data_IF_860337658970
#
_entry.id   IF_860337658970
#
_cell.length_a   1.000
_cell.length_b   1.000
_cell.length_c   1.000
_cell.angle_alpha   90.00
_cell.angle_beta   90.00
_cell.angle_gamma   90.00
#
_symmetry.space_group_name_H-M   'P 1'
#
loop_
_entity.id
_entity.type
_entity.pdbx_description
1 polymer ?
#
# COMPACT_ATOMS: atom_id res chain seq x y z
N UNK A 1 11.83 -11.80 1.01
CA UNK A 1 11.36 -10.51 0.77
C UNK A 1 12.83 -9.71 2.01
N UNK A 2 13.25 -9.04 1.45
CA UNK A 2 14.44 -7.91 2.51
C UNK A 2 13.44 -6.91 2.81
N UNK A 3 14.01 -6.30 4.41
CA UNK A 3 13.27 -5.78 4.88
C UNK A 3 14.30 -5.25 5.37
N UNK A 4 14.36 -3.33 5.35
CA UNK A 4 15.14 -2.39 5.40
C UNK A 4 14.76 -1.72 7.06
N UNK A 5 13.95 -1.93 8.15
CA UNK A 5 14.43 -1.20 9.42
C UNK A 5 13.56 -3.00 10.46
N UNK A 6 13.91 -2.51 11.55
CA UNK A 6 13.64 -3.04 12.98
C UNK A 6 12.22 -2.75 12.94
N UNK A 7 11.04 -3.99 12.38
CA UNK A 7 9.75 -3.48 12.64
C UNK A 7 8.70 -4.78 13.84
N UNK A 8 8.09 -3.83 14.25
CA UNK A 8 8.13 -4.65 15.41
C UNK A 8 7.31 -6.12 14.69
N UNK A 9 7.85 -7.33 15.61
CA UNK A 9 7.01 -8.57 14.48
C UNK A 9 5.62 -8.61 14.87
N UNK A 10 5.00 -8.06 15.13
CA UNK A 10 3.49 -8.36 14.78
C UNK A 10 2.53 -6.90 14.06
N UNK A 11 3.50 -6.14 13.45
CA UNK A 11 3.27 -5.27 12.65
C UNK A 11 3.27 -5.97 11.11
N UNK A 12 4.85 -6.99 11.04
CA UNK A 12 5.02 -8.02 10.21
C UNK A 12 4.28 -8.80 9.71
N UNK A 13 3.39 -9.44 10.85
CA UNK A 13 2.68 -10.52 10.53
C UNK A 13 0.84 -10.20 9.51
N UNK A 14 0.81 -8.54 10.50
CA UNK A 14 -0.23 -8.39 9.34
C UNK A 14 0.21 -8.04 7.86
N UNK A 15 1.07 -8.32 7.05
CA UNK A 15 1.43 -8.04 5.77
C UNK A 15 1.36 -9.75 5.39
N UNK A 16 1.11 -10.31 5.74
CA UNK A 16 1.15 -11.81 5.49
C UNK A 16 -0.38 -12.58 5.98
N UNK A 17 -1.63 -11.71 6.51
CA UNK A 17 -2.44 -12.16 6.76
C UNK A 17 -3.13 -12.35 5.52
N UNK A 18 -4.41 -13.79 5.35
CA UNK A 18 -4.80 -14.01 4.26
C UNK A 18 -6.17 -13.49 4.41
N UNK A 19 -6.24 -12.64 3.47
CA UNK A 19 -7.23 -11.56 3.29
C UNK A 19 -8.73 -12.62 1.93
N UNK A 20 -9.64 -12.53 2.86
CA UNK A 20 -10.75 -13.04 2.54
C UNK A 20 -11.55 -11.93 2.03
N UNK A 21 -11.77 -11.55 0.27
CA UNK A 21 -12.83 -10.73 -0.06
C UNK A 21 -12.00 -9.59 -0.29
N UNK A 22 -10.15 -9.54 -0.03
CA UNK A 22 -10.05 -7.85 0.48
C UNK A 22 -9.91 -6.97 -0.75
N UNK A 23 -9.73 -6.01 -0.21
CA UNK A 23 -9.80 -4.58 -1.50
C UNK A 23 -8.74 -5.04 -2.94
N UNK A 24 -9.46 -3.78 -3.50
CA UNK A 24 -8.30 -3.33 -4.74
C UNK A 24 -6.79 -2.40 -4.50
N UNK A 25 -5.93 -2.66 -4.65
CA UNK A 25 -4.52 -2.27 -4.87
C UNK A 25 -4.28 -1.79 -6.17
N UNK A 26 -3.68 -0.40 -6.10
CA UNK A 26 -3.72 0.32 -7.69
C UNK A 26 -2.81 1.07 -7.08
N UNK A 27 -1.63 1.37 -8.53
CA UNK A 27 -0.45 2.57 -8.14
C UNK A 27 -1.22 3.26 -9.45
N UNK A 28 -1.61 4.48 -9.02
CA UNK A 28 -1.63 6.20 -10.11
C UNK A 28 -0.47 6.91 -9.98
N UNK A 29 -0.27 7.66 -10.78
CA UNK A 29 0.72 8.56 -11.04
C UNK A 29 0.11 9.71 -9.36
N UNK A 30 1.43 10.27 -9.12
CA UNK A 30 1.76 10.77 -7.84
C UNK A 30 0.47 12.11 -7.59
N UNK A 31 0.59 12.80 -9.01
CA UNK A 31 -0.44 13.93 -8.90
C UNK A 31 -1.80 13.86 -8.97
N UNK A 32 -2.14 12.46 -9.01
CA UNK A 32 -3.00 12.14 -8.99
C UNK A 32 -4.11 11.33 -7.79
N UNK A 33 -3.08 10.99 -6.55
CA UNK A 33 -3.27 10.21 -5.78
C UNK A 33 -4.40 10.63 -4.86
N UNK A 34 -4.42 12.47 -4.49
CA UNK A 34 -4.94 12.86 -3.57
C UNK A 34 -6.85 12.79 -4.20
N UNK A 35 -6.76 13.36 -5.83
CA UNK A 35 -7.76 13.10 -7.05
C UNK A 35 -8.70 12.06 -6.72
N UNK A 36 -8.08 10.60 -6.79
CA UNK A 36 -8.27 9.09 -7.26
C UNK A 36 -8.66 8.87 -5.72
N UNK A 37 -8.31 9.24 -4.68
CA UNK A 37 -8.86 8.90 -3.05
C UNK A 37 -10.34 9.62 -2.48
N UNK A 38 -10.69 10.93 -2.96
CA UNK A 38 -11.41 11.88 -3.20
C UNK A 38 -12.89 11.67 -4.01
N UNK A 39 -12.25 11.01 -5.34
CA UNK A 39 -13.43 10.57 -6.11
C UNK A 39 -13.89 8.90 -5.95
N UNK A 40 -12.96 8.29 -5.39
CA UNK A 40 -13.28 6.79 -4.42
C UNK A 40 -14.33 7.02 -3.05
N UNK A 41 -13.89 8.37 -2.44
CA UNK A 41 -14.59 8.20 -1.09
C UNK A 41 -15.96 8.62 -1.76
N UNK A 42 -16.20 9.66 -2.53
CA UNK A 42 -17.63 10.33 -3.24
C UNK A 42 -18.12 9.08 -3.82
N UNK A 43 -17.73 8.68 -4.61
CA UNK A 43 -18.09 6.90 -4.80
C UNK A 43 -18.74 6.06 -3.84
N UNK A 44 -18.81 6.39 -2.95
CA UNK A 44 -18.71 5.18 -1.85
C UNK A 44 -17.83 4.33 -1.50
N UNK A 45 -16.91 4.46 -1.63
CA UNK A 45 -15.66 3.47 -1.20
C UNK A 45 -14.77 4.70 -0.39
N UNK A 46 -14.99 4.88 1.39
CA UNK A 46 -14.86 5.84 2.14
C UNK A 46 -13.63 5.33 2.67
N UNK A 47 -13.33 3.99 2.95
CA UNK A 47 -12.02 3.52 3.09
C UNK A 47 -10.55 3.60 2.10
N UNK A 48 -10.80 4.47 0.97
CA UNK A 48 -9.75 4.83 0.15
C UNK A 48 -8.92 5.36 0.34
N UNK A 49 -7.45 5.11 0.60
CA UNK A 49 -6.12 5.04 0.92
C UNK A 49 -5.16 5.19 0.70
N UNK A 50 -4.19 5.56 0.33
CA UNK A 50 -2.66 5.72 0.35
C UNK A 50 -1.85 5.18 1.18
N UNK A 51 -1.55 4.08 0.93
CA UNK A 51 -0.73 3.17 1.79
C UNK A 51 0.93 2.74 1.49
N UNK A 52 1.12 3.89 0.52
CA UNK A 52 2.77 3.80 0.05
C UNK A 52 2.56 4.86 -1.25
N UNK A 53 3.96 4.34 -1.53
CA UNK A 53 4.52 4.51 -3.30
C UNK A 53 5.43 3.58 -3.80
N UNK A 54 5.53 3.30 -5.18
CA UNK A 54 6.47 2.62 -5.84
C UNK A 54 7.71 3.97 -5.92
N UNK A 55 9.05 2.90 -5.65
CA UNK A 55 10.13 3.55 -5.65
C UNK A 55 11.22 2.78 -6.80
N UNK A 56 11.96 3.48 -7.07
CA UNK A 56 12.80 2.94 -8.07
C UNK A 56 13.83 1.81 -7.95
N UNK A 57 14.59 0.74 -7.72
CA UNK A 57 15.03 -0.09 -7.48
C UNK A 57 15.48 -1.07 -8.68
N UNK A 58 16.59 -1.56 -8.28
CA UNK A 58 17.91 -2.53 -8.99
C UNK A 58 17.83 -3.79 -8.31
N UNK A 59 17.29 -4.62 -9.51
CA UNK A 59 17.39 -6.16 -8.91
C UNK A 59 16.00 -6.73 -8.06
N UNK A 60 15.79 -6.84 -7.51
CA UNK A 60 14.53 -8.09 -6.76
C UNK A 60 13.51 -7.24 -5.96
N UNK A 61 12.64 -6.69 -6.54
CA UNK A 61 11.16 -6.39 -5.75
C UNK A 61 11.18 -6.16 -4.46
N UNK A 62 11.10 -5.19 -3.56
CA UNK A 62 10.98 -5.33 -2.02
C UNK A 62 9.85 -4.66 -1.57
N UNK A 63 9.62 -5.01 -0.23
CA UNK A 63 8.60 -3.99 0.47
C UNK A 63 9.54 -3.16 1.32
N UNK A 64 9.39 -1.70 1.17
CA UNK A 64 9.76 -1.20 2.52
C UNK A 64 8.67 -0.92 3.27
N UNK A 65 9.13 -0.26 4.57
CA UNK A 65 8.19 -0.20 5.73
C UNK A 65 9.16 0.56 6.51
N UNK A 66 8.59 2.07 6.73
CA UNK A 66 9.16 3.10 7.23
C UNK A 66 8.42 3.31 8.57
#
# INVERSE_FOLDING_TARGET
>A
LAYEHDIDPHTMQLLFDPQTSGGLLAAVPESQSEAVISDLKEAGVPVAAQIGRVTQTTGSVKLILD
#
